data_IF_240909631426
#
_entry.id   IF_240909631426
#
_cell.length_a   1.000
_cell.length_b   1.000
_cell.length_c   1.000
_cell.angle_alpha   90.00
_cell.angle_beta   90.00
_cell.angle_gamma   90.00
#
_symmetry.space_group_name_H-M   'P 1'
#
loop_
_entity.id
_entity.type
_entity.pdbx_description
1 polymer ?
#
# COMPACT_ATOMS: atom_id res chain seq x y z
N UNK A 1 36.87 -56.09 -0.25
CA UNK A 1 36.09 -55.16 0.10
C UNK A 1 35.68 -54.73 1.14
N UNK A 2 36.24 -53.46 1.59
CA UNK A 2 36.86 -52.54 2.80
C UNK A 2 35.73 -51.80 3.55
N UNK A 3 34.98 -52.69 4.15
CA UNK A 3 33.53 -51.84 4.69
C UNK A 3 34.32 -50.70 5.13
N UNK A 4 33.77 -49.72 4.99
CA UNK A 4 34.30 -48.18 5.38
C UNK A 4 33.38 -47.82 6.89
N UNK A 5 33.26 -47.60 8.33
CA UNK A 5 32.74 -47.19 9.34
C UNK A 5 31.28 -46.21 8.84
N UNK A 6 30.31 -46.53 9.70
CA UNK A 6 29.30 -45.79 9.59
C UNK A 6 29.61 -44.29 10.15
N UNK A 7 29.78 -42.98 10.07
CA UNK A 7 30.50 -41.98 10.72
C UNK A 7 29.65 -41.62 11.62
N UNK A 8 29.78 -41.54 13.27
CA UNK A 8 29.56 -41.41 14.35
C UNK A 8 28.66 -40.19 14.34
N UNK A 9 28.10 -39.62 15.34
CA UNK A 9 27.18 -38.47 15.72
C UNK A 9 28.38 -37.19 15.83
N UNK A 10 29.60 -37.58 16.43
CA UNK A 10 30.69 -36.35 16.38
C UNK A 10 30.86 -36.16 14.94
N UNK A 11 31.20 -36.79 14.51
CA UNK A 11 31.91 -36.17 12.64
C UNK A 11 31.11 -36.02 12.08
N UNK A 12 29.43 -36.40 12.09
CA UNK A 12 28.28 -35.52 11.45
C UNK A 12 28.46 -34.49 12.06
N UNK A 13 28.37 -34.06 13.35
CA UNK A 13 28.08 -32.93 13.79
C UNK A 13 29.40 -31.33 13.16
N UNK A 14 30.73 -32.63 13.41
CA UNK A 14 32.14 -31.62 12.69
C UNK A 14 31.74 -31.47 11.16
N UNK A 15 31.16 -32.29 10.60
CA UNK A 15 30.90 -32.10 8.76
C UNK A 15 29.96 -30.97 8.64
N UNK A 16 28.95 -31.23 9.39
CA UNK A 16 28.02 -29.72 9.47
C UNK A 16 28.48 -29.03 9.84
N UNK A 17 29.83 -28.25 10.91
CA UNK A 17 30.37 -27.22 11.33
C UNK A 17 31.21 -26.79 10.39
N UNK A 18 31.78 -27.36 9.63
CA UNK A 18 32.53 -27.11 8.50
C UNK A 18 31.91 -26.92 7.35
N UNK A 19 30.81 -27.34 6.90
CA UNK A 19 30.12 -26.83 5.94
C UNK A 19 29.40 -25.36 6.20
N UNK A 20 29.11 -25.35 7.62
CA UNK A 20 28.94 -23.74 7.76
C UNK A 20 29.61 -22.57 7.87
N UNK A 21 30.77 -23.06 8.12
CA UNK A 21 32.44 -22.22 8.12
C UNK A 21 32.37 -21.78 6.17
N UNK A 22 32.35 -23.06 5.10
CA UNK A 22 32.71 -22.60 4.22
C UNK A 22 31.42 -22.11 3.46
N UNK A 23 30.36 -21.74 3.94
CA UNK A 23 28.97 -21.11 3.89
C UNK A 23 29.60 -19.44 4.43
N UNK A 24 30.37 -19.20 4.98
CA UNK A 24 30.53 -17.90 5.25
C UNK A 24 29.65 -17.49 6.86
N UNK A 25 29.35 -18.74 7.71
CA UNK A 25 28.55 -18.54 8.27
C UNK A 25 29.54 -18.83 9.88
N UNK A 26 30.33 -18.42 10.29
CA UNK A 26 31.21 -18.39 11.48
C UNK A 26 30.45 -17.39 13.02
N UNK A 27 29.33 -17.22 12.78
CA UNK A 27 29.14 -16.50 14.31
C UNK A 27 29.45 -17.37 15.45
N UNK A 28 30.10 -16.82 16.35
CA UNK A 28 30.19 -17.30 17.64
C UNK A 28 29.00 -17.29 18.67
N UNK A 29 28.09 -18.37 18.81
CA UNK A 29 27.07 -17.78 19.95
C UNK A 29 27.47 -18.57 21.31
N UNK A 30 27.03 -17.18 22.06
CA UNK A 30 27.23 -17.50 23.46
C UNK A 30 26.23 -17.77 23.89
N UNK A 31 25.92 -18.68 25.06
CA UNK A 31 24.80 -19.73 25.73
C UNK A 31 23.86 -18.25 26.59
N UNK A 32 24.70 -17.19 26.97
CA UNK A 32 23.73 -16.37 27.99
C UNK A 32 23.77 -15.26 26.75
N UNK A 33 22.82 -14.30 26.50
CA UNK A 33 21.85 -13.18 25.88
C UNK A 33 22.56 -12.00 26.00
N UNK A 34 23.96 -11.44 25.26
CA UNK A 34 23.89 -10.46 25.54
C UNK A 34 23.23 -8.83 24.69
N UNK A 35 22.75 -8.52 25.32
CA UNK A 35 22.01 -7.06 24.80
C UNK A 35 23.15 -6.25 24.56
N UNK A 36 23.10 -6.20 22.68
CA UNK A 36 24.14 -5.24 21.79
C UNK A 36 23.75 -4.10 22.03
N UNK A 37 22.36 -3.57 22.95
CA UNK A 37 22.33 -1.88 22.85
C UNK A 37 23.02 -1.62 24.35
N UNK A 38 23.38 -2.51 25.25
CA UNK A 38 23.81 -2.12 26.66
C UNK A 38 25.09 -1.51 26.55
N UNK A 39 26.15 -1.12 25.58
CA UNK A 39 27.62 -1.32 25.96
C UNK A 39 27.67 0.44 25.62
N UNK A 40 26.94 0.77 25.15
CA UNK A 40 27.18 2.73 25.11
C UNK A 40 26.92 3.36 25.83
N UNK A 41 26.21 2.93 26.85
CA UNK A 41 25.86 3.88 28.12
C UNK A 41 26.51 4.01 29.46
N UNK A 42 27.41 3.22 29.24
CA UNK A 42 28.53 3.58 30.70
C UNK A 42 29.57 4.46 31.20
N UNK A 43 29.40 5.19 30.36
CA UNK A 43 30.36 6.72 30.24
C UNK A 43 29.78 7.93 30.27
N UNK A 44 28.30 8.41 30.30
CA UNK A 44 28.04 9.49 30.42
C UNK A 44 27.53 9.34 31.89
N UNK A 45 28.67 10.58 32.53
CA UNK A 45 28.05 11.30 33.70
C UNK A 45 26.07 11.83 33.21
N UNK A 46 25.55 11.73 34.28
CA UNK A 46 24.48 12.44 34.39
C UNK A 46 24.48 13.77 34.21
N UNK A 47 24.10 14.37 32.98
CA UNK A 47 23.88 16.05 32.66
C UNK A 47 22.39 16.58 33.16
N UNK A 48 22.24 17.64 33.48
CA UNK A 48 20.85 17.92 34.65
C UNK A 48 20.18 17.75 33.01
N UNK A 49 19.10 17.41 33.58
CA UNK A 49 18.01 17.07 32.73
C UNK A 49 17.28 18.54 31.79
N UNK A 50 18.02 18.64 30.43
CA UNK A 50 17.88 19.61 29.66
C UNK A 50 16.09 19.01 29.29
N UNK A 51 15.18 20.11 29.16
CA UNK A 51 13.69 19.65 28.54
C UNK A 51 13.86 19.23 27.63
N UNK A 52 12.84 18.10 27.17
CA UNK A 52 12.08 17.61 26.16
C UNK A 52 12.96 18.47 24.92
N UNK A 53 13.64 18.20 23.71
CA UNK A 53 13.96 18.87 22.66
C UNK A 53 12.79 19.40 22.34
N UNK A 54 12.54 20.30 22.01
CA UNK A 54 11.07 21.23 21.55
C UNK A 54 10.94 20.47 19.88
N UNK A 55 9.62 20.01 19.63
CA UNK A 55 9.03 19.33 18.21
C UNK A 55 9.89 20.22 17.27
N UNK A 56 10.58 18.97 16.34
CA UNK A 56 10.87 19.32 14.97
C UNK A 56 10.00 20.51 14.48
N UNK A 57 10.41 21.81 13.69
CA UNK A 57 9.82 22.70 13.31
C UNK A 57 8.62 21.48 11.98
N UNK A 58 7.65 21.43 11.91
CA UNK A 58 6.81 20.92 10.60
C UNK A 58 8.23 21.05 9.72
N UNK A 59 8.52 20.28 8.83
CA UNK A 59 9.26 20.16 7.57
C UNK A 59 8.05 20.75 6.23
N UNK A 60 8.37 21.51 6.27
CA UNK A 60 7.33 22.81 4.93
C UNK A 60 8.06 21.66 3.53
N UNK A 61 6.58 20.95 3.18
CA UNK A 61 6.75 20.25 1.92
C UNK A 61 7.94 20.91 0.82
N UNK A 62 9.23 20.30 0.56
CA UNK A 62 9.65 20.85 -0.41
C UNK A 62 9.28 20.75 -1.77
N UNK A 63 8.86 21.60 -2.54
CA UNK A 63 8.01 21.49 -4.12
C UNK A 63 6.57 22.13 -3.65
N UNK A 64 6.11 22.43 -4.89
CA UNK A 64 4.61 23.11 -5.21
C UNK A 64 3.90 21.64 -4.94
N UNK A 65 2.47 22.58 -4.51
CA UNK A 65 1.41 21.07 -4.14
C UNK A 65 1.34 20.57 -4.82
N UNK A 66 1.01 18.97 -4.99
CA UNK A 66 0.37 18.49 -5.58
C UNK A 66 -1.10 18.58 -6.20
N UNK A 67 -1.03 18.74 -7.97
CA UNK A 67 -2.41 19.12 -8.45
C UNK A 67 -2.24 20.35 -8.51
N UNK A 68 -1.05 21.30 -8.51
CA UNK A 68 -1.26 22.85 -8.65
C UNK A 68 -2.17 23.33 -8.03
N UNK A 69 -2.92 24.83 -8.74
CA UNK A 69 -3.67 25.58 -7.64
C UNK A 69 -5.38 24.72 -7.73
N UNK A 70 -5.68 24.59 -6.70
CA UNK A 70 -7.03 24.08 -5.99
C UNK A 70 -8.21 24.66 -7.01
N UNK A 71 -8.17 25.49 -7.31
CA UNK A 71 -9.39 26.39 -8.37
C UNK A 71 -9.35 26.07 -9.44
N UNK A 72 -7.92 25.59 -10.08
CA UNK A 72 -8.05 25.07 -11.54
C UNK A 72 -8.43 23.64 -11.60
N UNK A 73 -9.01 22.80 -10.70
CA UNK A 73 -8.67 21.31 -10.72
C UNK A 73 -10.24 20.77 -11.18
N UNK A 74 -10.63 20.11 -11.79
CA UNK A 74 -11.55 19.70 -13.02
C UNK A 74 -13.23 19.43 -11.41
N UNK A 75 -14.28 19.91 -12.03
CA UNK A 75 -15.52 20.16 -11.58
C UNK A 75 -16.56 18.32 -11.74
N UNK A 76 -15.87 18.16 -12.51
CA UNK A 76 -16.79 16.67 -12.99
C UNK A 76 -15.72 15.57 -13.29
N UNK A 77 -15.92 14.48 -13.28
CA UNK A 77 -15.02 13.13 -13.78
C UNK A 77 -14.63 12.84 -14.64
N UNK A 78 -15.94 13.90 -16.03
CA UNK A 78 -15.13 13.35 -16.91
C UNK A 78 -13.97 14.24 -17.88
N UNK A 79 -13.42 15.71 -17.26
CA UNK A 79 -12.94 16.04 -16.95
C UNK A 79 -11.72 15.97 -16.24
N UNK A 80 -12.01 15.16 -14.96
CA UNK A 80 -10.61 14.83 -14.65
C UNK A 80 -9.44 13.77 -15.21
N UNK A 81 -10.32 13.23 -15.89
CA UNK A 81 -8.97 11.76 -17.13
C UNK A 81 -8.45 12.64 -17.55
N UNK A 82 -8.82 13.52 -18.70
CA UNK A 82 -7.60 14.51 -18.79
C UNK A 82 -6.42 15.08 -18.15
N UNK A 83 -6.93 16.02 -17.03
CA UNK A 83 -6.31 16.97 -16.25
C UNK A 83 -5.18 15.97 -15.34
N UNK A 84 -5.64 14.64 -14.83
CA UNK A 84 -4.71 13.20 -14.18
C UNK A 84 -3.51 13.14 -15.74
N UNK A 85 -3.97 13.39 -16.71
CA UNK A 85 -3.01 12.73 -17.72
C UNK A 85 -1.94 13.81 -17.93
N UNK A 86 -2.56 15.11 -18.05
CA UNK A 86 -1.31 16.65 -18.19
C UNK A 86 -1.12 17.22 -17.16
N UNK A 87 -1.68 17.06 -15.91
CA UNK A 87 -1.40 17.94 -14.71
C UNK A 87 0.37 17.37 -14.10
N UNK A 88 1.30 18.46 -14.59
CA UNK A 88 2.59 17.81 -14.33
C UNK A 88 2.94 17.69 -13.12
N UNK A 89 2.33 18.44 -11.98
CA UNK A 89 2.66 18.67 -10.29
C UNK A 89 1.81 17.20 -9.56
N UNK A 90 1.40 16.12 -10.32
CA UNK A 90 1.23 14.80 -9.81
C UNK A 90 2.04 13.94 -9.79
N UNK A 91 3.23 14.22 -9.87
CA UNK A 91 4.39 13.15 -10.60
C UNK A 91 5.74 14.12 -10.88
N UNK A 92 6.71 14.09 -10.65
CA UNK A 92 8.15 13.78 -11.27
C UNK A 92 8.76 13.40 -12.11
N UNK A 93 7.69 12.70 -12.90
CA UNK A 93 7.81 11.82 -13.80
C UNK A 93 8.43 10.51 -13.90
N UNK A 94 8.68 10.05 -14.73
CA UNK A 94 8.72 8.65 -14.83
C UNK A 94 8.65 7.64 -16.15
N UNK A 95 9.52 6.21 -16.38
CA UNK A 95 9.39 5.89 -17.63
C UNK A 95 8.13 5.17 -18.02
N UNK A 96 7.04 4.75 -16.90
CA UNK A 96 6.01 4.65 -17.25
C UNK A 96 4.88 5.83 -18.19
N UNK A 97 4.04 5.04 -18.31
CA UNK A 97 2.58 6.52 -19.33
C UNK A 97 1.77 6.44 -17.65
N UNK A 98 1.25 7.68 -17.73
CA UNK A 98 0.07 7.35 -16.94
C UNK A 98 -0.89 7.05 -17.24
N UNK A 99 -1.47 6.88 -16.46
CA UNK A 99 -3.13 6.22 -16.25
C UNK A 99 -4.49 7.04 -16.21
N UNK A 100 -5.54 6.81 -16.83
CA UNK A 100 -6.68 7.60 -16.12
C UNK A 100 -7.22 6.06 -15.30
N UNK A 101 -7.97 6.95 -14.54
CA UNK A 101 -9.34 6.29 -13.46
C UNK A 101 -10.21 5.94 -15.03
N UNK A 102 -10.92 4.49 -14.48
CA UNK A 102 -12.14 4.23 -15.35
C UNK A 102 -13.35 4.20 -14.44
N UNK A 103 -14.42 4.40 -15.09
CA UNK A 103 -15.71 4.06 -14.94
C UNK A 103 -16.80 5.29 -14.76
N UNK A 104 -18.18 5.14 -13.91
CA UNK A 104 -19.13 6.24 -14.10
C UNK A 104 -19.31 6.63 -12.59
N UNK A 105 -19.46 8.15 -12.64
CA UNK A 105 -19.86 8.74 -11.35
C UNK A 105 -20.88 8.22 -10.69
N UNK A 106 -21.38 7.93 -9.47
CA UNK A 106 -22.00 7.11 -8.29
C UNK A 106 -22.09 5.71 -8.54
N UNK A 107 -21.11 4.93 -8.82
CA UNK A 107 -20.53 3.62 -9.64
C UNK A 107 -21.08 2.60 -7.91
N UNK A 108 -21.77 1.44 -7.99
CA UNK A 108 -21.62 0.79 -6.76
C UNK A 108 -20.83 0.63 -6.12
N UNK A 109 -19.44 0.19 -6.69
CA UNK A 109 -18.02 -0.03 -5.52
C UNK A 109 -17.00 0.94 -6.70
N UNK A 110 -16.01 1.55 -6.02
CA UNK A 110 -14.65 1.85 -6.66
C UNK A 110 -13.75 1.43 -5.55
N UNK A 111 -13.30 0.46 -6.42
CA UNK A 111 -11.62 0.16 -6.34
C UNK A 111 -10.54 1.17 -6.17
N UNK A 112 -9.82 1.25 -5.52
CA UNK A 112 -9.27 2.27 -5.10
C UNK A 112 -7.90 1.66 -5.20
N UNK A 113 -6.82 1.32 -6.08
CA UNK A 113 -5.32 0.47 -6.19
C UNK A 113 -4.30 1.65 -5.96
N UNK A 114 -2.99 1.54 -5.51
CA UNK A 114 -1.86 2.10 -5.14
C UNK A 114 -1.15 2.52 -6.45
N UNK A 115 -1.43 2.01 -7.05
CA UNK A 115 -0.77 2.33 -8.62
C UNK A 115 -0.96 2.08 -9.94
N UNK A 116 -0.87 2.14 -11.54
CA UNK A 116 -1.23 1.07 -12.69
C UNK A 116 -0.26 -0.18 -12.60
N UNK A 117 -0.38 -0.94 -12.78
CA UNK A 117 0.36 -2.33 -12.79
C UNK A 117 1.19 -1.52 -14.10
N UNK A 118 2.45 -2.28 -14.47
CA UNK A 118 3.70 -1.86 -14.93
C UNK A 118 3.58 -1.78 -16.30
N UNK A 119 2.33 -2.77 -16.81
CA UNK A 119 2.33 -3.03 -18.34
C UNK A 119 0.81 -2.01 -18.94
N UNK A 120 0.42 -1.33 -17.68
CA UNK A 120 -0.61 -0.61 -18.29
C UNK A 120 0.10 0.74 -19.29
N UNK A 121 -1.23 0.95 -20.52
CA UNK A 121 -0.66 2.51 -20.82
C UNK A 121 -2.31 3.10 -21.07
N UNK A 122 -2.96 2.56 -21.63
CA UNK A 122 -4.30 3.45 -22.05
C UNK A 122 -5.75 3.24 -20.97
N UNK A 123 -5.37 1.69 -20.77
CA UNK A 123 -6.29 1.16 -19.34
C UNK A 123 -5.89 0.85 -18.16
N UNK A 124 -6.11 1.22 -17.15
CA UNK A 124 -5.86 0.81 -15.75
C UNK A 124 -6.31 -0.59 -15.20
N UNK A 125 -5.66 -1.15 -14.99
CA UNK A 125 -5.47 -2.36 -14.37
C UNK A 125 -5.82 -3.64 -15.68
N UNK A 126 -4.82 -3.57 -16.79
CA UNK A 126 -5.29 -4.04 -18.31
C UNK A 126 -4.40 -5.81 -17.38
N UNK A 127 -3.67 -5.99 -16.91
CA UNK A 127 -2.91 -7.15 -16.54
C UNK A 127 -3.16 -8.42 -15.61
N UNK A 128 -2.46 -9.15 -14.47
CA UNK A 128 -3.20 -10.19 -14.23
C UNK A 128 -4.20 -9.51 -12.95
N UNK A 129 -3.60 -8.41 -12.17
CA UNK A 129 -4.10 -7.86 -11.47
C UNK A 129 -5.35 -7.31 -11.52
N UNK A 130 -5.55 -6.67 -12.73
CA UNK A 130 -7.00 -6.15 -13.11
C UNK A 130 -7.87 -7.56 -13.76
N UNK A 131 -7.49 -8.44 -13.69
CA UNK A 131 -8.31 -9.49 -14.03
C UNK A 131 -8.34 -10.32 -12.80
N UNK A 132 -7.91 -10.44 -11.61
CA UNK A 132 -8.10 -10.78 -10.05
C UNK A 132 -9.39 -9.97 -9.93
N UNK A 133 -9.34 -8.51 -9.73
CA UNK A 133 -10.40 -7.66 -9.51
C UNK A 133 -11.59 -7.82 -10.20
N UNK A 134 -11.76 -8.19 -11.56
CA UNK A 134 -12.92 -8.01 -12.35
C UNK A 134 -13.34 -9.63 -11.85
N UNK A 135 -12.55 -10.62 -11.87
CA UNK A 135 -13.07 -11.73 -11.41
C UNK A 135 -14.19 -12.11 -9.55
N UNK A 136 -12.98 -11.25 -8.87
CA UNK A 136 -14.04 -10.35 -7.63
C UNK A 136 -15.02 -9.86 -7.91
N UNK A 137 -15.26 -8.62 -8.43
CA UNK A 137 -16.55 -7.97 -8.93
C UNK A 137 -17.99 -8.62 -9.80
N UNK A 138 -17.53 -9.83 -10.55
CA UNK A 138 -18.19 -11.05 -11.14
C UNK A 138 -18.59 -11.81 -9.87
N UNK A 139 -18.02 -12.40 -9.01
CA UNK A 139 -17.74 -13.00 -7.95
C UNK A 139 -19.16 -12.51 -7.40
N UNK A 140 -18.86 -11.18 -6.76
CA UNK A 140 -19.50 -10.24 -6.13
C UNK A 140 -20.90 -9.92 -6.75
N UNK A 141 -21.55 -10.34 -7.89
CA UNK A 141 -22.37 -9.76 -8.93
C UNK A 141 -22.73 -8.58 -9.21
N UNK A 142 -21.62 -7.89 -8.88
CA UNK A 142 -21.51 -6.50 -9.77
C UNK A 142 -21.20 -6.37 -11.48
N UNK A 143 -22.35 -5.91 -12.10
CA UNK A 143 -21.92 -5.38 -12.93
C UNK A 143 -20.84 -4.75 -13.77
N UNK A 144 -20.02 -5.02 -14.67
CA UNK A 144 -19.19 -4.22 -15.23
C UNK A 144 -19.34 -2.63 -14.77
N UNK A 145 -20.37 -1.95 -15.41
CA UNK A 145 -20.57 -0.70 -14.94
C UNK A 145 -21.15 -0.21 -13.97
N UNK A 146 -21.19 -0.82 -13.12
CA UNK A 146 -21.56 -0.69 -11.56
C UNK A 146 -19.89 -0.60 -11.02
N UNK A 147 -18.81 -0.75 -11.31
CA UNK A 147 -17.80 -1.12 -10.88
C UNK A 147 -16.91 0.54 -11.35
N UNK A 148 -16.05 1.28 -10.56
CA UNK A 148 -15.01 2.41 -10.75
C UNK A 148 -13.75 1.74 -10.62
N UNK A 149 -12.87 1.96 -10.70
CA UNK A 149 -11.17 1.66 -11.00
C UNK A 149 -10.50 2.94 -10.78
N UNK A 150 -9.42 3.27 -10.12
CA UNK A 150 -8.94 4.52 -10.03
C UNK A 150 -7.52 3.84 -9.12
N UNK A 151 -6.25 4.56 -9.38
CA UNK A 151 -5.03 4.43 -8.43
C UNK A 151 -4.76 5.36 -7.77
N UNK A 152 -4.06 5.27 -6.49
CA UNK A 152 -3.07 6.98 -6.13
C UNK A 152 -2.39 6.92 -6.86
N UNK A 153 -1.70 6.64 -7.66
CA UNK A 153 -0.74 7.18 -8.56
C UNK A 153 -1.06 7.23 -9.74
N UNK A 154 -0.32 8.39 -10.57
CA UNK A 154 -0.99 8.33 -12.28
C UNK A 154 -0.50 7.40 -12.98
N UNK A 155 0.60 6.66 -12.51
CA UNK A 155 1.68 5.85 -13.17
C UNK A 155 2.35 4.61 -12.28
N UNK A 156 2.97 4.24 -13.11
CA UNK A 156 3.57 2.62 -12.01
C UNK A 156 4.81 3.17 -11.48
N UNK A 157 5.01 3.12 -10.13
CA UNK A 157 6.09 3.44 -9.22
C UNK A 157 6.66 2.49 -8.34
N UNK A 158 7.54 1.67 -8.67
CA UNK A 158 8.21 0.56 -8.04
C UNK A 158 8.51 0.81 -6.34
N UNK A 159 8.42 2.18 -5.88
CA UNK A 159 9.15 2.44 -4.63
C UNK A 159 8.82 3.80 -4.30
N UNK A 160 7.21 3.64 -4.33
CA UNK A 160 6.45 5.47 -3.96
C UNK A 160 6.87 5.87 -2.88
N UNK A 161 7.61 7.15 -2.72
CA UNK A 161 7.52 7.89 -0.93
C UNK A 161 6.04 8.22 -0.60
N UNK A 162 5.05 7.30 0.52
CA UNK A 162 3.77 7.32 0.77
C UNK A 162 4.03 8.69 1.74
N UNK A 163 4.74 8.56 2.20
CA UNK A 163 4.55 9.73 3.53
C UNK A 163 5.34 11.26 2.81
N UNK A 164 6.33 11.66 1.53
CA UNK A 164 6.43 12.71 1.04
C UNK A 164 5.43 12.98 0.09
N UNK A 165 4.42 12.11 -0.34
CA UNK A 165 3.11 12.23 -1.56
C UNK A 165 2.43 13.06 0.09
N UNK A 166 2.07 12.07 0.64
CA UNK A 166 1.07 12.90 1.86
C UNK A 166 1.24 14.42 2.57
N UNK A 167 2.64 14.25 2.45
CA UNK A 167 2.67 15.85 3.45
C UNK A 167 2.76 16.46 2.19
N UNK A 168 2.88 16.55 0.64
CA UNK A 168 2.96 17.32 -0.19
C UNK A 168 1.04 17.26 -0.72
N UNK A 169 0.29 16.78 0.07
CA UNK A 169 -1.01 17.06 0.14
C UNK A 169 -1.29 15.90 -1.49
N UNK A 170 -0.67 15.10 -1.84
CA UNK A 170 -1.85 14.01 -2.83
C UNK A 170 -2.74 13.37 -2.38
N UNK A 171 -2.76 13.40 -0.65
CA UNK A 171 -4.37 12.97 -0.84
C UNK A 171 -5.51 13.80 -1.04
N UNK A 172 -5.50 15.16 -1.16
CA UNK A 172 -6.33 15.90 -1.23
C UNK A 172 -6.68 15.59 -3.06
N UNK A 173 -6.33 15.74 -3.66
CA UNK A 173 -6.40 15.17 -5.15
C UNK A 173 -7.56 13.59 -5.31
N UNK A 174 -6.71 13.41 -4.34
CA UNK A 174 -7.55 12.03 -3.98
C UNK A 174 -9.21 11.77 -3.38
N UNK A 175 -9.05 12.43 -2.77
CA UNK A 175 -10.34 13.08 -2.07
C UNK A 175 -11.28 13.60 -2.85
N UNK A 176 -10.42 14.36 -3.91
CA UNK A 176 -11.31 15.32 -4.81
C UNK A 176 -11.83 14.35 -5.78
N UNK A 177 -10.72 13.56 -6.13
CA UNK A 177 -11.64 11.88 -7.09
C UNK A 177 -12.56 11.57 -6.94
N UNK A 178 -12.60 10.61 -5.14
CA UNK A 178 -13.67 10.24 -4.42
C UNK A 178 -14.55 11.21 -4.68
N UNK A 179 -14.70 12.43 -4.27
CA UNK A 179 -15.90 13.15 -4.28
C UNK A 179 -16.69 13.24 -5.74
N UNK A 180 -15.96 13.48 -6.86
CA UNK A 180 -16.15 13.55 -8.13
C UNK A 180 -17.37 12.38 -8.81
N UNK A 181 -16.49 11.30 -7.98
CA UNK A 181 -16.86 9.16 -8.45
C UNK A 181 -18.34 9.23 -7.44
N UNK A 182 -18.19 10.00 -6.26
CA UNK A 182 -19.39 9.73 -5.48
C UNK A 182 -20.00 8.04 -5.35
N UNK A 183 -18.81 7.16 -5.22
CA UNK A 183 -19.08 6.11 -5.10
C UNK A 183 -19.84 6.20 -4.06
N UNK A 184 -20.86 4.37 -4.44
CA UNK A 184 -22.12 3.97 -3.02
C UNK A 184 -21.12 3.50 -2.08
N UNK A 185 -19.99 2.60 -2.21
CA UNK A 185 -19.22 1.71 -1.23
C UNK A 185 -17.50 1.60 -1.85
N UNK A 186 -16.50 1.86 -1.23
CA UNK A 186 -15.04 2.10 -1.79
C UNK A 186 -14.34 1.10 -1.28
N UNK A 187 -13.65 0.00 -2.17
CA UNK A 187 -12.74 -0.65 -1.88
C UNK A 187 -11.04 -0.24 -1.84
N UNK A 188 -10.18 0.27 -0.80
CA UNK A 188 -9.33 0.50 -0.98
C UNK A 188 -8.49 -0.89 -1.04
N UNK A 189 -7.47 -1.08 -1.91
CA UNK A 189 -6.41 -1.93 -1.87
C UNK A 189 -4.99 -1.76 -1.95
N UNK A 190 -4.59 -2.22 -0.65
CA UNK A 190 -3.35 -1.56 -0.28
C UNK A 190 -3.14 -1.06 0.88
N UNK A 191 -2.65 -0.97 2.31
CA UNK A 191 -2.63 -0.67 3.54
C UNK A 191 -1.54 1.14 3.26
N UNK A 192 -0.36 0.82 2.58
CA UNK A 192 0.09 1.69 2.37
C UNK A 192 -0.50 3.24 1.63
N UNK A 193 -1.56 3.17 1.29
CA UNK A 193 -2.48 4.54 0.25
C UNK A 193 -3.50 4.88 1.83
N UNK A 194 -3.43 4.55 2.63
CA UNK A 194 -4.41 4.78 3.84
C UNK A 194 -3.81 6.19 4.07
N UNK A 195 -2.71 6.64 4.73
CA UNK A 195 -2.49 7.72 5.31
C UNK A 195 -2.67 8.92 3.93
N UNK A 196 -3.12 9.14 2.78
CA UNK A 196 -3.30 9.54 1.78
C UNK A 196 -5.14 9.98 1.48
N UNK A 197 -5.49 9.09 2.48
CA UNK A 197 -6.88 9.14 2.69
C UNK A 197 -7.57 10.03 4.54
N UNK A 198 -6.27 10.09 4.92
CA UNK A 198 -6.62 10.65 6.45
C UNK A 198 -6.57 9.57 7.39
N UNK A 199 -6.59 8.45 7.16
CA UNK A 199 -6.72 7.48 8.22
C UNK A 199 -4.88 6.88 8.18
N UNK A 200 -5.21 6.40 9.82
CA UNK A 200 -4.29 5.88 10.00
C UNK A 200 -3.58 4.91 9.45
N UNK A 201 -2.24 4.03 9.40
CA UNK A 201 -1.94 2.82 8.95
C UNK A 201 -2.77 1.65 9.73
N UNK A 202 -4.50 0.53 8.94
CA UNK A 202 -4.57 -0.46 9.49
C UNK A 202 -3.63 -1.61 9.76
N UNK A 203 -3.55 -1.60 11.13
CA UNK A 203 -3.15 -2.71 11.57
C UNK A 203 -3.65 -4.21 11.07
N UNK A 204 -4.37 -4.61 10.35
CA UNK A 204 -5.05 -5.58 9.76
C UNK A 204 -5.56 -5.51 8.91
N UNK A 205 -5.76 -6.31 7.65
CA UNK A 205 -6.44 -6.23 6.55
C UNK A 205 -7.35 -7.61 6.29
N UNK A 206 -8.47 -7.79 5.82
CA UNK A 206 -9.05 -6.91 5.55
C UNK A 206 -10.11 -6.21 6.56
N UNK A 207 -10.65 -4.62 6.66
CA UNK A 207 -11.07 -4.01 7.61
C UNK A 207 -11.97 -3.37 7.18
N UNK A 208 -13.35 -3.25 7.98
CA UNK A 208 -14.23 -2.03 7.63
C UNK A 208 -14.64 -0.75 8.55
N UNK A 209 -14.54 0.02 7.73
CA UNK A 209 -14.39 1.30 8.16
C UNK A 209 -15.02 1.91 7.54
N UNK A 210 -14.85 3.49 7.41
CA UNK A 210 -16.06 4.81 6.49
C UNK A 210 -14.78 5.75 6.27
N UNK A 211 -15.13 6.53 5.49
CA UNK A 211 -14.44 7.36 5.06
C UNK A 211 -15.19 8.74 4.90
N UNK A 212 -15.02 9.88 5.27
CA UNK A 212 -16.35 10.60 5.03
C UNK A 212 -15.31 11.42 3.80
N UNK A 213 -16.12 11.49 3.18
CA UNK A 213 -15.23 12.39 1.57
C UNK A 213 -16.51 13.58 1.44
N UNK A 214 -16.39 14.82 1.34
CA UNK A 214 -16.77 15.96 1.23
C UNK A 214 -18.24 16.11 2.41
N UNK A 215 -18.14 15.34 3.36
CA UNK A 215 -18.98 15.56 4.37
C UNK A 215 -20.21 14.27 3.95
N UNK A 216 -19.95 13.57 3.28
CA UNK A 216 -20.63 11.99 3.34
C UNK A 216 -19.91 11.36 3.67
N UNK A 217 -19.87 9.89 4.88
CA UNK A 217 -19.81 8.87 5.23
C UNK A 217 -19.89 7.94 3.64
N UNK A 218 -18.69 7.73 3.51
CA UNK A 218 -18.67 6.58 2.60
C UNK A 218 -18.23 5.15 3.08
N UNK A 219 -19.27 4.13 2.94
CA UNK A 219 -18.25 2.64 3.26
C UNK A 219 -17.40 2.33 2.95
N UNK A 220 -16.07 1.52 3.68
CA UNK A 220 -15.03 1.57 3.17
C UNK A 220 -14.46 0.23 3.54
N UNK A 221 -14.24 -0.60 2.24
CA UNK A 221 -13.37 -2.04 3.02
C UNK A 221 -11.92 -2.18 2.36
N UNK A 222 -11.14 -1.63 3.64
CA UNK A 222 -9.68 -1.88 3.45
C UNK A 222 -9.11 -3.32 3.18
N UNK A 223 -8.34 -3.43 1.61
CA UNK A 223 -8.00 -4.86 1.48
C UNK A 223 -6.52 -4.91 1.63
N UNK A 224 -5.59 -5.81 1.24
CA UNK A 224 -4.12 -6.23 0.73
C UNK A 224 -4.07 -5.88 -0.91
N UNK A 225 -3.21 -4.98 -0.77
CA UNK A 225 -2.72 -4.90 -2.49
C UNK A 225 -2.76 -6.04 -3.68
N UNK A 226 -3.61 -5.52 -4.82
CA UNK A 226 -3.82 -6.80 -5.55
C UNK A 226 -2.33 -7.66 -5.97
N UNK A 227 -1.50 -7.21 -6.04
CA UNK A 227 -0.28 -8.08 -5.93
C UNK A 227 -0.17 -9.16 -4.77
N UNK A 228 0.01 -8.62 -3.55
CA UNK A 228 -0.17 -9.58 -2.79
C UNK A 228 -1.83 -10.87 -2.73
N UNK A 229 -2.31 -10.32 -2.91
CA UNK A 229 -3.56 -11.45 -3.62
C UNK A 229 -3.44 -11.89 -4.59
N UNK A 230 -3.02 -11.69 -5.37
CA UNK A 230 -2.28 -12.66 -7.03
C UNK A 230 -1.77 -14.00 -6.12
N UNK A 231 -0.54 -13.87 -5.42
CA UNK A 231 0.27 -14.49 -4.68
C UNK A 231 -0.16 -15.24 -3.62
N UNK A 232 -1.56 -14.66 -2.51
CA UNK A 232 -2.12 -15.48 -1.57
C UNK A 232 -3.55 -16.14 -1.70
N UNK A 233 -4.02 -17.26 -2.04
CA UNK A 233 -5.41 -17.60 -1.67
C UNK A 233 -5.84 -17.16 -0.20
N UNK A 234 -4.66 -17.71 0.74
CA UNK A 234 -5.35 -17.20 2.18
C UNK A 234 -6.18 -15.76 2.31
N UNK A 235 -5.49 -14.58 1.60
CA UNK A 235 -6.06 -13.37 1.63
C UNK A 235 -7.23 -13.43 0.96
N UNK A 236 -7.34 -13.74 -0.63
CA UNK A 236 -8.13 -13.62 -1.00
C UNK A 236 -9.68 -14.43 -0.40
N UNK A 237 -9.31 -15.21 0.33
CA UNK A 237 -10.73 -15.92 1.12
C UNK A 237 -11.26 -15.00 1.86
N UNK A 238 -10.04 -14.28 2.66
CA UNK A 238 -10.21 -13.48 3.90
C UNK A 238 -11.18 -12.34 3.50
N UNK A 239 -10.52 -11.37 1.95
CA UNK A 239 -10.91 -10.31 1.28
C UNK A 239 -12.73 -10.75 0.73
N UNK A 240 -12.87 -12.21 0.49
CA UNK A 240 -14.28 -12.56 0.53
C UNK A 240 -14.90 -12.56 1.46
N UNK A 241 -14.80 -13.33 2.33
CA UNK A 241 -15.71 -13.42 3.56
C UNK A 241 -15.74 -12.08 4.08
N UNK A 242 -15.25 -11.13 4.22
CA UNK A 242 -15.22 -9.83 4.59
C UNK A 242 -15.82 -9.29 3.64
N UNK A 243 -16.00 -9.47 2.47
CA UNK A 243 -17.02 -9.04 1.52
C UNK A 243 -18.40 -9.36 1.61
N UNK A 244 -18.63 -10.22 1.92
CA UNK A 244 -20.01 -10.95 2.11
C UNK A 244 -20.70 -10.45 3.42
N UNK A 245 -19.68 -10.64 4.88
CA UNK A 245 -20.28 -9.82 5.88
C UNK A 245 -20.25 -8.07 5.47
N UNK A 246 -20.20 -7.92 4.89
CA UNK A 246 -20.39 -6.16 4.17
C UNK A 246 -21.55 -5.96 3.92
N UNK A 247 -22.17 -7.01 2.53
CA UNK A 247 -22.99 -7.07 2.41
C UNK A 247 -24.35 -7.51 2.96
N UNK A 248 -23.91 -8.53 3.66
CA UNK A 248 -25.05 -8.87 4.14
C UNK A 248 -25.68 -8.07 5.47
N UNK A 249 -24.88 -7.29 5.80
CA UNK A 249 -25.16 -5.98 6.97
C UNK A 249 -26.18 -4.90 6.02
N UNK A 250 -26.51 -4.61 4.96
CA UNK A 250 -26.99 -3.98 4.14
C UNK A 250 -28.33 -4.36 3.57
N UNK A 251 -28.87 -5.62 4.01
CA UNK A 251 -30.02 -6.70 3.84
C UNK A 251 -30.91 -6.77 5.33
#
# INVERSE_FOLDING_TARGET
MSHRPAPTLADRIAAAQAWWREAGVDYAYRDEPAGWLADEVSAAQPAPAEGAPPPAPPVEPAGPPVGGDRASWPQDLAAFGPWWLGEPSLDAGGTHPRVPPRGVADATVLMLVPMPEANDSNVLLSGPQGRLLASFATAAGLAPEAVAVAAALPRHAPHPDWDGLAARGHGEVLLHLLGLARPQRLIVFGRNILPLLGHGPAQAAPVLSELTIQGRATPLLVAYAPETLLGSPRERKALWHRWLEWTDLDE
#
